data_IF_446367824201
#
_entry.id   IF_446367824201
#
_cell.length_a   1.000
_cell.length_b   1.000
_cell.length_c   1.000
_cell.angle_alpha   90.00
_cell.angle_beta   90.00
_cell.angle_gamma   90.00
#
_symmetry.space_group_name_H-M   'P 1'
#
loop_
_entity.id
_entity.type
_entity.pdbx_description
1 polymer ?
#
# COMPACT_ATOMS: atom_id res chain seq x y z
N UNK A 1 45.51 -3.78 -10.88
CA UNK A 1 45.52 -2.74 -9.53
C UNK A 1 46.93 -3.39 -8.61
N UNK A 2 47.89 -2.02 -8.56
CA UNK A 2 48.94 -2.28 -7.62
C UNK A 2 48.83 -2.68 -6.33
N UNK A 3 48.06 -2.52 -5.87
CA UNK A 3 47.45 -3.01 -4.35
C UNK A 3 45.86 -3.23 -3.97
N UNK A 4 45.36 -5.00 -4.56
CA UNK A 4 44.49 -5.31 -4.69
C UNK A 4 43.05 -5.87 -3.48
N UNK A 5 44.14 -5.41 -2.23
CA UNK A 5 43.78 -5.90 -0.91
C UNK A 5 43.08 -4.52 -0.45
N UNK A 6 44.15 -3.56 -0.98
CA UNK A 6 43.35 -2.48 -0.17
C UNK A 6 41.95 -1.83 -0.82
N UNK A 7 41.95 -2.28 -2.50
CA UNK A 7 40.73 -1.51 -3.35
C UNK A 7 39.25 -2.21 -2.61
N UNK A 8 39.71 -3.84 -2.29
CA UNK A 8 38.52 -4.88 -1.81
C UNK A 8 38.03 -4.45 -0.50
N UNK A 9 39.12 -4.05 0.35
CA UNK A 9 38.96 -3.25 1.72
C UNK A 9 37.96 -2.68 1.47
N UNK A 10 38.15 -1.32 1.01
CA UNK A 10 37.37 -0.23 0.39
C UNK A 10 36.06 -0.36 0.36
N UNK A 11 36.11 -1.56 -0.93
CA UNK A 11 34.88 -1.98 -1.83
C UNK A 11 33.58 -2.53 0.07
N UNK A 12 34.50 -3.36 0.23
CA UNK A 12 33.61 -4.10 1.67
C UNK A 12 33.29 -3.47 2.59
N UNK A 13 34.21 -1.86 2.71
CA UNK A 13 33.87 -1.15 3.78
C UNK A 13 32.28 -0.38 3.32
N UNK A 14 32.49 -0.12 2.16
CA UNK A 14 31.66 0.55 1.46
C UNK A 14 30.25 -0.30 1.38
N UNK A 15 30.09 -1.20 0.99
CA UNK A 15 29.33 -2.19 0.88
C UNK A 15 28.57 -2.74 2.86
N UNK A 16 29.32 -2.80 3.59
CA UNK A 16 28.95 -3.00 4.92
C UNK A 16 28.16 -1.78 5.28
N UNK A 17 28.82 -0.36 4.93
CA UNK A 17 27.87 1.04 5.33
C UNK A 17 26.36 1.43 4.60
N UNK A 18 26.67 0.92 3.41
CA UNK A 18 25.40 0.67 2.46
C UNK A 18 24.25 -0.46 3.20
N UNK A 19 25.06 -1.78 3.38
CA UNK A 19 24.11 -2.88 4.39
C UNK A 19 23.08 -2.43 5.21
N UNK A 20 23.59 -1.92 6.23
CA UNK A 20 23.14 -1.29 7.52
C UNK A 20 21.87 -0.78 7.26
N UNK A 21 22.06 0.39 5.58
CA UNK A 21 20.93 1.23 5.13
C UNK A 21 19.26 0.26 4.65
N UNK A 22 19.96 -0.75 4.47
CA UNK A 22 18.70 -1.53 3.51
C UNK A 22 17.48 -2.08 4.58
N UNK A 23 17.87 -1.55 6.27
CA UNK A 23 17.04 -1.68 7.15
C UNK A 23 15.83 -0.45 6.96
N UNK A 24 15.95 0.64 6.69
CA UNK A 24 15.39 2.08 6.22
C UNK A 24 14.84 1.97 5.05
N UNK A 25 15.14 0.40 4.04
CA UNK A 25 14.34 0.93 2.65
C UNK A 25 12.74 0.43 2.40
N UNK A 26 12.05 1.47 2.30
CA UNK A 26 10.85 1.11 2.56
C UNK A 26 9.71 1.66 1.20
N UNK A 27 8.87 0.69 0.73
CA UNK A 27 7.82 0.57 -0.21
C UNK A 27 6.38 1.80 0.33
N UNK A 28 6.49 2.78 -1.30
CA UNK A 28 5.13 3.76 -0.82
C UNK A 28 4.62 3.05 -1.71
N UNK A 29 3.49 2.55 -1.37
CA UNK A 29 1.96 2.15 -2.44
C UNK A 29 0.87 3.27 -2.14
N UNK A 30 1.06 4.23 -1.31
CA UNK A 30 -0.01 5.28 -1.03
C UNK A 30 -0.59 6.29 -2.41
N UNK A 31 -1.91 6.21 -2.50
CA UNK A 31 -2.59 6.88 -3.52
C UNK A 31 -1.76 8.29 -4.07
N UNK A 32 -1.25 8.77 -2.57
CA UNK A 32 -0.15 10.03 -2.85
C UNK A 32 1.20 9.83 -3.82
N UNK A 33 1.76 8.61 -3.76
CA UNK A 33 2.61 8.12 -4.39
C UNK A 33 2.58 7.80 -5.53
N UNK A 34 1.17 7.62 -6.53
CA UNK A 34 0.75 7.29 -7.77
C UNK A 34 0.32 8.97 -8.30
N UNK A 35 0.44 9.90 -7.43
CA UNK A 35 -0.31 10.97 -8.20
C UNK A 35 1.22 11.89 -8.17
N UNK A 36 1.49 13.01 -8.85
CA UNK A 36 2.20 14.06 -9.15
C UNK A 36 1.54 15.10 -7.86
N UNK A 37 2.76 15.59 -7.08
CA UNK A 37 2.37 16.18 -6.08
C UNK A 37 1.88 17.83 -6.74
N UNK A 38 1.90 18.24 -8.02
CA UNK A 38 1.62 19.13 -9.21
C UNK A 38 0.46 19.28 -9.61
N UNK A 39 -0.42 18.04 -9.40
CA UNK A 39 -1.99 17.97 -9.61
C UNK A 39 -2.63 18.82 -9.31
N UNK A 40 -3.30 19.44 -10.29
CA UNK A 40 -4.39 20.23 -9.79
C UNK A 40 -5.48 19.51 -9.03
N UNK A 41 -5.98 18.59 -9.50
CA UNK A 41 -7.37 17.62 -9.00
C UNK A 41 -6.68 17.32 -7.79
N UNK A 42 -6.06 16.88 -7.37
CA UNK A 42 -4.98 16.24 -6.21
C UNK A 42 -5.41 16.93 -5.12
N UNK A 43 -4.66 18.65 -5.16
CA UNK A 43 -4.61 19.54 -4.42
C UNK A 43 -6.36 20.07 -4.29
N UNK A 44 -6.91 20.22 -5.04
CA UNK A 44 -8.64 19.79 -4.86
C UNK A 44 -9.46 19.03 -3.73
N UNK A 45 -9.05 17.77 -4.28
CA UNK A 45 -9.35 16.40 -3.40
C UNK A 45 -9.05 16.78 -2.01
N UNK A 46 -7.46 17.24 -1.80
CA UNK A 46 -6.84 17.15 -0.65
C UNK A 46 -8.07 18.59 0.31
N UNK A 47 -8.25 19.61 -0.24
CA UNK A 47 -8.94 20.73 0.29
C UNK A 47 -10.35 20.10 0.47
N UNK A 48 -10.71 19.93 -0.14
CA UNK A 48 -12.06 19.19 0.00
C UNK A 48 -12.13 18.29 0.97
N UNK A 49 -11.43 17.18 0.99
CA UNK A 49 -11.13 15.83 2.13
C UNK A 49 -10.50 16.98 3.43
N UNK A 50 -10.04 17.87 3.70
CA UNK A 50 -9.60 18.48 4.69
C UNK A 50 -10.67 19.54 5.60
N UNK A 51 -11.76 19.73 4.53
CA UNK A 51 -12.63 20.82 4.75
C UNK A 51 -14.07 19.91 5.13
N UNK A 52 -14.42 18.62 4.54
CA UNK A 52 -15.23 18.02 5.20
C UNK A 52 -15.09 16.80 5.73
N UNK A 53 -13.92 16.81 6.25
CA UNK A 53 -13.43 15.47 6.95
C UNK A 53 -13.74 13.95 7.06
N UNK A 54 -13.38 14.00 5.14
CA UNK A 54 -13.69 12.88 5.13
C UNK A 54 -12.91 11.69 5.56
N UNK A 55 -13.33 10.63 6.21
CA UNK A 55 -13.15 9.61 6.39
C UNK A 55 -12.20 8.31 5.71
N UNK A 56 -11.08 7.55 5.45
CA UNK A 56 -11.35 6.06 4.67
C UNK A 56 -12.22 5.44 5.70
N UNK A 57 -12.49 4.70 4.63
CA UNK A 57 -13.01 3.60 5.17
C UNK A 57 -12.68 2.30 4.25
N UNK A 58 -13.19 0.96 4.60
CA UNK A 58 -13.14 -0.17 4.07
C UNK A 58 -14.58 -0.70 3.77
N UNK A 59 -14.30 -1.28 2.61
CA UNK A 59 -16.03 -1.66 2.29
C UNK A 59 -16.10 -3.40 1.83
N UNK A 60 -17.26 -3.68 2.36
CA UNK A 60 -17.57 -5.04 2.16
C UNK A 60 -18.58 -5.06 1.78
N UNK A 61 -18.98 -5.77 0.44
CA UNK A 61 -20.14 -5.93 -0.27
C UNK A 61 -20.78 -7.44 -0.45
N UNK A 62 -21.69 -7.59 0.43
CA UNK A 62 -22.40 -8.84 0.65
C UNK A 62 -23.42 -9.15 -0.18
N UNK A 63 -23.21 -10.31 -0.89
CA UNK A 63 -23.93 -10.93 -2.18
C UNK A 63 -24.90 -12.18 -1.38
N UNK A 64 -25.88 -11.79 -1.11
CA UNK A 64 -26.73 -13.10 0.29
C UNK A 64 -27.36 -13.82 -0.97
N UNK A 65 -27.51 -15.02 -0.52
CA UNK A 65 -28.35 -16.07 -1.34
C UNK A 65 -29.66 -16.01 -1.46
N UNK A 66 -30.24 -15.13 -0.50
CA UNK A 66 -31.63 -14.28 -0.74
C UNK A 66 -32.05 -13.20 -0.58
N UNK A 67 -33.10 -12.73 -0.28
CA UNK A 67 -33.20 -11.48 -0.45
C UNK A 67 -32.86 -10.02 0.80
N UNK A 68 -31.83 -9.49 0.62
CA UNK A 68 -31.39 -8.33 0.99
C UNK A 68 -32.09 -8.30 1.95
N UNK A 69 -33.61 -7.56 2.62
CA UNK A 69 -34.09 -7.81 3.78
C UNK A 69 -35.01 -8.95 3.72
N UNK A 70 -34.70 -10.21 3.61
CA UNK A 70 -35.22 -11.31 4.89
C UNK A 70 -34.36 -11.42 5.92
N UNK A 71 -35.25 -11.87 6.79
CA UNK A 71 -35.08 -12.17 8.21
C UNK A 71 -33.65 -12.78 8.13
N UNK A 72 -33.35 -13.68 7.53
CA UNK A 72 -32.08 -14.54 7.60
C UNK A 72 -30.59 -13.57 6.78
N UNK A 73 -31.26 -12.90 5.91
CA UNK A 73 -29.95 -11.93 5.92
C UNK A 73 -29.62 -11.13 6.62
N UNK A 74 -30.65 -10.44 7.31
CA UNK A 74 -30.19 -9.22 8.47
C UNK A 74 -30.33 -10.19 9.44
N UNK A 75 -29.90 -10.51 10.07
CA UNK A 75 -29.66 -11.43 11.03
C UNK A 75 -28.11 -12.27 10.59
N UNK A 76 -27.94 -12.56 9.62
CA UNK A 76 -26.04 -12.61 9.35
C UNK A 76 -25.16 -11.34 8.73
N UNK A 77 -25.91 -10.53 8.11
CA UNK A 77 -25.22 -9.30 8.23
C UNK A 77 -25.11 -7.97 9.82
N UNK A 78 -26.02 -8.38 10.43
CA UNK A 78 -26.25 -7.98 11.80
C UNK A 78 -25.39 -8.83 12.49
N UNK A 79 -25.19 -10.02 12.67
CA UNK A 79 -23.77 -10.91 13.30
C UNK A 79 -22.52 -10.05 12.02
N UNK A 80 -22.10 -10.49 11.35
CA UNK A 80 -21.30 -9.84 10.52
C UNK A 80 -20.28 -8.70 11.05
N UNK A 81 -21.62 -7.50 11.40
CA UNK A 81 -21.45 -6.58 11.54
C UNK A 81 -20.89 -6.33 13.21
N UNK A 82 -21.84 -7.08 13.78
CA UNK A 82 -21.10 -6.53 15.40
C UNK A 82 -19.77 -7.75 15.26
N UNK A 83 -19.65 -8.22 15.00
CA UNK A 83 -18.21 -8.87 15.58
C UNK A 83 -17.23 -8.06 14.74
N UNK A 84 -17.20 -7.09 13.34
CA UNK A 84 -16.37 -6.32 12.91
C UNK A 84 -16.33 -5.33 13.89
N UNK A 85 -17.98 -4.80 14.38
CA UNK A 85 -17.29 -3.19 15.35
C UNK A 85 -16.31 -3.65 16.72
N UNK A 86 -16.61 -5.25 16.71
CA UNK A 86 -16.24 -5.47 18.24
C UNK A 86 -14.39 -5.52 17.94
N UNK A 87 -13.93 -5.41 16.86
CA UNK A 87 -11.88 -5.04 16.36
C UNK A 87 -11.91 -3.73 17.08
N UNK A 88 -11.20 -3.97 17.82
CA UNK A 88 -9.93 -2.67 18.57
C UNK A 88 -9.67 -1.05 17.76
N UNK A 89 -9.64 -1.88 16.18
CA UNK A 89 -9.13 -0.61 15.33
C UNK A 89 -9.93 0.31 14.53
N UNK A 90 -11.44 -0.60 14.85
CA UNK A 90 -12.62 -0.18 14.24
C UNK A 90 -13.17 1.20 14.92
N UNK A 91 -14.10 1.87 14.86
CA UNK A 91 -14.33 3.21 15.23
C UNK A 91 -15.71 3.20 14.82
N UNK A 92 -16.26 2.38 14.06
CA UNK A 92 -17.85 2.75 13.36
C UNK A 92 -18.10 1.60 12.39
N UNK A 93 -19.06 1.99 12.25
CA UNK A 93 -19.90 0.76 10.59
C UNK A 93 -21.15 1.35 10.37
N UNK A 94 -21.52 1.32 9.38
CA UNK A 94 -22.32 1.79 8.49
C UNK A 94 -23.05 0.37 7.52
N UNK A 95 -24.28 0.57 8.16
CA UNK A 95 -24.78 -1.10 7.03
C UNK A 95 -26.28 -0.59 6.76
N UNK A 96 -26.88 -1.26 5.83
CA UNK A 96 -28.35 -1.43 5.90
C UNK A 96 -29.25 -1.62 7.04
N UNK A 97 -28.41 -1.69 8.25
CA UNK A 97 -29.17 -2.06 9.29
C UNK A 97 -29.35 -0.32 10.34
N UNK A 98 -28.54 0.15 9.90
CA UNK A 98 -27.71 1.44 10.94
C UNK A 98 -28.72 3.08 10.08
N UNK A 99 -28.52 2.76 8.58
CA UNK A 99 -29.21 4.30 7.93
C UNK A 99 -30.71 4.70 8.96
N UNK A 100 -30.77 5.99 8.69
CA UNK A 100 -31.83 6.08 8.92
C UNK A 100 -33.17 6.10 7.76
N UNK A 101 -34.21 5.52 8.15
CA UNK A 101 -35.42 5.36 7.41
C UNK A 101 -36.11 6.41 6.96
N UNK A 102 -36.29 7.62 6.55
CA UNK A 102 -36.95 8.58 6.57
C UNK A 102 -38.71 8.72 5.90
N UNK A 103 -38.54 8.07 5.25
CA UNK A 103 -39.85 7.27 4.38
C UNK A 103 -40.92 6.86 5.49
N UNK A 104 -40.12 5.93 6.95
CA UNK A 104 -40.53 5.19 7.72
C UNK A 104 -41.47 5.90 9.04
N UNK A 105 -40.94 7.35 8.53
CA UNK A 105 -41.30 7.99 10.33
C UNK A 105 -42.65 8.94 9.75
N UNK A 106 -44.49 8.42 10.75
CA UNK A 106 -44.60 9.35 10.52
C UNK A 106 -44.56 10.61 11.21
N UNK A 107 -45.05 11.93 10.26
CA UNK A 107 -44.75 13.07 10.59
C UNK A 107 -43.92 14.03 9.74
N UNK A 108 -43.87 14.95 10.36
CA UNK A 108 -43.06 16.66 9.77
C UNK A 108 -41.50 16.12 10.10
N UNK A 109 -41.02 17.27 8.84
CA UNK A 109 -39.41 16.66 8.71
C UNK A 109 -38.59 16.86 10.25
N UNK A 110 -38.89 17.59 11.26
CA UNK A 110 -38.76 17.75 12.22
C UNK A 110 -38.47 16.40 13.20
N UNK A 111 -39.62 16.00 13.09
CA UNK A 111 -39.92 14.51 13.45
C UNK A 111 -38.72 13.32 13.17
N UNK A 112 -38.52 13.75 11.84
CA UNK A 112 -37.53 12.61 11.58
C UNK A 112 -35.70 13.17 12.13
N UNK A 113 -35.32 14.43 12.47
CA UNK A 113 -34.23 14.87 12.88
C UNK A 113 -33.98 14.07 13.99
N UNK A 114 -35.23 13.93 14.87
CA UNK A 114 -35.62 13.54 16.37
C UNK A 114 -36.12 12.09 16.70
N UNK A 115 -36.59 11.51 15.48
CA UNK A 115 -37.02 10.17 15.63
C UNK A 115 -37.01 9.17 14.50
N UNK A 116 -35.24 9.12 14.06
CA UNK A 116 -35.36 8.47 13.10
C UNK A 116 -35.22 7.08 13.42
N UNK A 117 -35.91 6.20 12.43
CA UNK A 117 -35.81 4.65 12.31
C UNK A 117 -34.84 4.16 11.53
N UNK A 118 -34.67 2.71 12.17
CA UNK A 118 -33.84 1.90 11.28
C UNK A 118 -34.28 0.82 10.79
N UNK A 119 -33.51 -0.32 10.01
CA UNK A 119 -34.36 -1.80 9.63
C UNK A 119 -34.32 -2.65 11.22
N UNK A 120 -33.66 -1.80 12.46
CA UNK A 120 -33.59 -2.89 13.67
C UNK A 120 -34.97 -2.06 14.92
N UNK A 121 -35.40 -1.19 13.90
CA UNK A 121 -36.86 -0.75 14.49
C UNK A 121 -37.93 -1.58 14.54
N UNK A 122 -38.85 -2.04 15.54
CA UNK A 122 -39.75 -3.09 15.65
C UNK A 122 -41.29 -2.70 13.95
N UNK A 123 -41.28 -1.29 14.09
CA UNK A 123 -42.33 -0.65 13.25
C UNK A 123 -41.88 0.13 11.95
N UNK A 124 -40.87 -1.47 11.27
CA UNK A 124 -40.65 -0.58 9.91
C UNK A 124 -41.47 -1.29 8.70
N UNK A 125 -42.09 -0.66 7.89
CA UNK A 125 -42.78 -0.40 6.43
C UNK A 125 -41.62 -1.61 5.97
N UNK A 126 -41.08 -2.58 5.64
CA UNK A 126 -39.80 -3.38 4.91
C UNK A 126 -40.33 -2.62 3.35
N UNK A 127 -41.49 -2.98 2.99
CA UNK A 127 -42.08 -2.27 1.49
C UNK A 127 -40.92 -1.06 1.06
N UNK A 128 -41.37 0.08 1.74
CA UNK A 128 -40.93 1.51 2.11
C UNK A 128 -39.44 1.47 2.10
N UNK A 129 -39.32 1.00 2.93
CA UNK A 129 -37.56 0.54 3.63
C UNK A 129 -36.89 0.04 2.41
N UNK A 130 -37.55 -0.56 1.49
CA UNK A 130 -36.48 -1.37 0.08
C UNK A 130 -36.93 0.16 -1.15
N UNK A 131 -38.25 0.34 -0.97
CA UNK A 131 -37.88 1.66 -2.36
C UNK A 131 -36.49 2.53 -1.94
N UNK A 132 -36.94 2.89 -0.39
CA UNK A 132 -35.84 4.24 0.28
C UNK A 132 -34.46 3.39 -0.33
N UNK A 133 -33.85 2.20 0.21
CA UNK A 133 -32.65 1.94 0.07
C UNK A 133 -32.07 1.91 -1.39
N UNK A 134 -33.23 1.50 -2.07
CA UNK A 134 -32.93 1.00 -3.42
C UNK A 134 -32.66 2.08 -4.71
N UNK A 135 -33.76 3.06 -4.34
CA UNK A 135 -34.05 4.06 -5.11
C UNK A 135 -33.49 5.64 -4.75
N UNK A 136 -33.76 5.65 -3.37
CA UNK A 136 -33.09 6.77 -2.81
C UNK A 136 -31.41 7.33 -3.39
N UNK A 137 -31.33 8.58 -3.80
CA UNK A 137 -29.90 8.97 -4.17
C UNK A 137 -28.91 8.64 -3.23
N UNK A 138 -29.50 9.03 -2.05
CA UNK A 138 -28.65 8.55 -0.63
C UNK A 138 -28.07 7.61 -0.32
N UNK A 139 -29.00 6.37 -0.46
CA UNK A 139 -28.65 5.20 -0.14
C UNK A 139 -28.07 3.88 -1.97
N UNK A 140 -28.64 4.45 -2.55
CA UNK A 140 -28.87 3.75 -3.96
C UNK A 140 -27.34 3.78 -4.15
N UNK A 141 -26.83 2.32 -4.62
CA UNK A 141 -25.02 2.01 -5.02
C UNK A 141 -24.38 2.41 -3.54
N UNK A 142 -24.62 2.93 -2.53
CA UNK A 142 -23.91 3.32 -1.14
C UNK A 142 -23.99 2.30 0.10
N UNK A 143 -25.26 1.53 0.03
CA UNK A 143 -26.09 0.88 1.24
C UNK A 143 -26.65 -0.48 0.43
N UNK A 144 -27.42 -0.34 -1.04
CA UNK A 144 -27.86 -1.27 -1.70
C UNK A 144 -27.55 -1.07 -2.86
N UNK A 145 -27.23 -2.14 -3.45
CA UNK A 145 -27.80 -2.04 -5.41
C UNK A 145 -29.33 -1.86 -5.94
N UNK A 146 -29.25 -0.67 -6.76
CA UNK A 146 -30.57 -0.64 -7.26
C UNK A 146 -31.75 -1.91 -7.60
N UNK A 147 -30.96 -2.85 -7.84
CA UNK A 147 -31.65 -4.10 -7.65
C UNK A 147 -32.28 -4.57 -6.37
N UNK A 148 -31.40 -4.68 -5.10
CA UNK A 148 -31.68 -5.05 -4.32
C UNK A 148 -31.06 -6.48 -3.86
N UNK A 149 -30.14 -7.04 -4.73
CA UNK A 149 -29.44 -8.08 -5.08
C UNK A 149 -27.89 -8.21 -3.40
N UNK A 150 -27.28 -6.72 -3.60
CA UNK A 150 -26.26 -6.56 -2.95
C UNK A 150 -26.39 -5.79 -1.71
N UNK A 151 -25.68 -5.86 -0.51
CA UNK A 151 -25.65 -4.73 0.18
C UNK A 151 -24.44 -4.34 0.72
N UNK A 152 -24.17 -3.09 1.17
CA UNK A 152 -22.89 -2.66 1.70
C UNK A 152 -22.67 -2.47 3.35
N UNK A 153 -22.07 -2.63 3.76
CA UNK A 153 -20.99 -2.50 4.93
C UNK A 153 -20.19 -1.55 5.21
N UNK A 154 -20.26 -0.10 5.66
CA UNK A 154 -18.86 0.56 5.34
C UNK A 154 -18.16 0.61 6.85
N UNK A 155 -16.65 0.12 6.34
CA UNK A 155 -16.18 0.44 8.34
C UNK A 155 -14.89 1.20 8.39
N UNK A 156 -15.65 2.35 9.21
CA UNK A 156 -14.47 3.21 9.26
C UNK A 156 -13.29 2.65 10.84
N UNK A 157 -12.35 3.04 9.96
CA UNK A 157 -11.09 2.61 11.15
C UNK A 157 -10.77 3.69 11.79
N UNK A 158 -10.63 3.34 13.56
CA UNK A 158 -9.61 4.48 14.01
C UNK A 158 -8.76 5.48 13.68
N UNK A 159 -8.65 6.53 13.66
CA UNK A 159 -7.93 7.42 12.90
C UNK A 159 -6.23 7.29 14.02
N UNK A 160 -5.16 7.26 13.51
CA UNK A 160 -4.05 7.47 14.38
C UNK A 160 -3.99 9.11 14.54
N UNK A 161 -3.28 8.59 16.07
CA UNK A 161 -3.54 10.30 16.97
C UNK A 161 -3.02 11.38 16.45
N UNK A 162 -1.50 11.28 15.56
CA UNK A 162 -1.09 12.19 15.57
C UNK A 162 -0.38 12.38 14.06
N UNK A 163 -0.74 11.56 12.97
CA UNK A 163 -0.75 11.29 11.43
C UNK A 163 -1.21 12.40 11.24
N UNK A 164 -2.70 12.72 11.17
CA UNK A 164 -3.58 13.54 10.72
C UNK A 164 -2.87 15.71 11.15
N UNK A 165 -2.29 15.29 12.22
CA UNK A 165 -1.64 16.53 12.88
C UNK A 165 -0.35 16.77 11.77
N UNK A 166 0.37 15.98 11.63
CA UNK A 166 1.73 15.76 11.11
C UNK A 166 1.23 16.14 9.76
N UNK A 167 0.52 15.36 8.99
CA UNK A 167 0.04 15.42 7.71
C UNK A 167 -0.30 16.92 7.30
N UNK A 168 -1.15 17.41 7.81
CA UNK A 168 -1.41 18.98 7.90
C UNK A 168 -0.46 19.92 7.80
N UNK A 169 0.44 19.70 8.81
CA UNK A 169 1.89 20.46 9.00
C UNK A 169 2.68 20.36 7.71
N UNK A 170 2.81 19.10 7.09
CA UNK A 170 3.81 18.96 6.73
C UNK A 170 3.44 19.40 5.19
N UNK A 171 1.91 19.28 4.67
CA UNK A 171 1.27 19.93 3.76
C UNK A 171 1.34 21.30 3.54
N UNK A 172 0.97 21.90 4.75
CA UNK A 172 1.21 23.61 4.38
C UNK A 172 2.61 23.92 4.36
N UNK A 173 3.72 22.92 4.87
CA UNK A 173 4.64 23.54 4.52
C UNK A 173 5.33 23.13 2.75
N UNK A 174 4.99 21.68 2.39
CA UNK A 174 5.05 21.97 0.84
C UNK A 174 4.66 22.45 0.00
N UNK A 175 2.85 23.15 0.73
CA UNK A 175 2.46 23.98 -0.23
C UNK A 175 2.79 25.57 0.05
N UNK A 176 3.84 25.80 0.82
CA UNK A 176 4.33 27.14 1.21
C UNK A 176 6.14 26.89 -0.08
N UNK A 177 6.72 25.97 0.34
CA UNK A 177 7.43 25.46 -0.64
C UNK A 177 7.48 25.39 -2.58
N UNK A 178 6.25 25.33 -2.73
CA UNK A 178 5.72 25.19 -4.32
C UNK A 178 5.30 26.62 -4.88
N UNK A 179 4.57 27.23 -3.91
CA UNK A 179 3.84 28.56 -4.48
C UNK A 179 5.12 30.16 -3.97
N UNK A 180 5.22 29.56 -2.29
CA UNK A 180 5.50 30.88 -1.72
C UNK A 180 7.82 30.82 -1.53
N UNK A 181 8.48 31.34 -1.30
CA UNK A 181 9.49 30.74 -0.94
C UNK A 181 9.17 30.93 0.50
N UNK A 182 10.13 29.58 1.35
CA UNK A 182 10.10 28.92 2.62
C UNK A 182 11.61 29.91 3.38
N UNK A 183 10.61 30.32 4.18
CA UNK A 183 11.66 30.64 5.63
C UNK A 183 12.74 29.70 6.11
N UNK A 184 13.90 30.06 6.25
CA UNK A 184 14.98 28.99 6.43
C UNK A 184 14.65 28.07 7.76
N UNK A 185 13.86 28.86 8.70
CA UNK A 185 13.75 28.17 9.89
C UNK A 185 12.04 27.74 9.43
N UNK A 186 11.05 27.55 8.32
CA UNK A 186 10.03 26.77 8.06
C UNK A 186 11.07 25.45 6.94
N UNK A 187 11.76 25.48 6.56
CA UNK A 187 12.77 24.50 5.60
C UNK A 187 13.08 23.65 7.12
N UNK A 188 13.75 23.98 7.60
CA UNK A 188 14.30 23.49 9.13
C UNK A 188 13.06 22.87 9.27
N UNK A 189 12.05 23.10 9.77
CA UNK A 189 10.69 22.60 10.39
C UNK A 189 10.33 21.16 9.56
N UNK A 190 10.32 21.65 8.30
CA UNK A 190 9.63 20.57 7.23
C UNK A 190 10.88 19.24 7.40
N UNK A 191 12.16 19.85 7.16
CA UNK A 191 13.10 18.43 7.74
C UNK A 191 13.10 17.88 9.41
N UNK A 192 13.05 18.68 9.66
CA UNK A 192 12.69 17.99 11.77
C UNK A 192 11.44 16.94 11.06
N UNK A 193 10.52 17.57 10.68
CA UNK A 193 9.39 16.81 10.45
C UNK A 193 9.28 15.24 10.19
N UNK A 194 10.23 15.34 8.80
CA UNK A 194 9.81 13.85 8.35
C UNK A 194 10.16 12.76 9.19
N UNK A 195 11.34 12.51 10.01
CA UNK A 195 10.90 11.83 10.90
C UNK A 195 9.97 10.93 11.51
N UNK A 196 9.18 11.96 12.27
CA UNK A 196 7.98 11.67 13.22
C UNK A 196 7.15 11.28 12.52
N UNK A 197 6.85 12.01 11.68
CA UNK A 197 5.68 11.60 9.98
C UNK A 197 5.75 10.54 9.44
N UNK A 198 7.23 9.81 8.77
CA UNK A 198 7.29 8.25 8.83
C UNK A 198 7.00 7.29 9.75
N UNK A 199 7.19 7.69 11.01
CA UNK A 199 6.82 7.07 12.29
C UNK A 199 5.92 7.06 12.33
N UNK A 200 4.76 7.91 12.17
CA UNK A 200 3.29 7.83 12.69
C UNK A 200 3.00 7.38 11.50
N UNK A 201 3.41 7.48 9.88
CA UNK A 201 2.74 6.86 8.93
C UNK A 201 2.84 4.86 8.80
N UNK A 202 3.75 4.87 9.45
CA UNK A 202 4.43 3.62 9.12
C UNK A 202 3.25 2.63 10.86
N UNK A 203 3.60 3.44 11.79
CA UNK A 203 2.71 3.09 12.73
C UNK A 203 0.68 2.66 12.26
N UNK A 204 0.58 3.82 11.50
CA UNK A 204 -0.89 3.85 10.95
C UNK A 204 -0.97 2.13 10.06
N UNK A 205 0.27 2.52 8.75
CA UNK A 205 -0.29 1.39 7.81
C UNK A 205 -0.05 0.04 9.01
N UNK A 206 0.61 -0.31 10.09
CA UNK A 206 0.74 -0.98 10.68
C UNK A 206 -0.27 -1.94 11.64
N UNK A 207 -1.41 -0.86 11.72
CA UNK A 207 -2.61 -0.91 12.54
C UNK A 207 -3.54 -0.96 11.51
N UNK A 208 -3.51 -0.58 10.03
CA UNK A 208 -4.63 -0.56 8.93
C UNK A 208 -4.34 -1.97 8.76
N UNK A 209 -3.30 -2.58 8.31
CA UNK A 209 -2.66 -4.11 8.05
C UNK A 209 -3.43 -5.14 9.13
N UNK A 210 -3.23 -4.69 10.26
CA UNK A 210 -3.98 -5.37 11.36
C UNK A 210 -5.53 -5.26 11.13
N UNK A 211 -5.80 -4.50 10.88
CA UNK A 211 -7.43 -4.23 11.13
C UNK A 211 -8.11 -5.36 9.38
N UNK A 212 -7.29 -5.22 8.56
CA UNK A 212 -7.79 -5.58 7.62
C UNK A 212 -7.27 -7.60 7.34
N UNK A 213 -6.05 -7.97 7.88
CA UNK A 213 -5.97 -8.73 8.34
C UNK A 213 -7.17 -9.92 8.78
N UNK A 214 -7.78 -9.26 10.10
CA UNK A 214 -8.71 -9.61 11.15
C UNK A 214 -10.21 -9.62 10.68
N UNK A 215 -10.33 -8.25 9.95
CA UNK A 215 -11.76 -8.45 8.97
C UNK A 215 -11.68 -9.78 8.23
N UNK A 216 -10.65 -9.56 7.14
CA UNK A 216 -10.33 -11.03 5.95
C UNK A 216 -10.71 -12.42 6.51
N UNK A 217 -10.12 -12.67 7.96
CA UNK A 217 -10.27 -13.50 9.00
C UNK A 217 -11.65 -13.40 9.20
N UNK A 218 -12.54 -12.64 9.61
CA UNK A 218 -14.22 -12.66 9.97
C UNK A 218 -14.82 -13.31 8.94
N UNK A 219 -14.54 -12.50 7.61
CA UNK A 219 -15.00 -12.81 6.22
C UNK A 219 -15.19 -14.03 5.65
N UNK A 220 -13.83 -14.74 6.11
CA UNK A 220 -13.79 -15.91 5.56
C UNK A 220 -14.90 -17.21 5.86
N UNK A 221 -15.12 -16.64 7.64
CA UNK A 221 -16.30 -17.43 8.28
C UNK A 221 -17.49 -17.41 7.69
N UNK A 222 -17.72 -16.52 7.39
CA UNK A 222 -19.27 -16.28 6.86
C UNK A 222 -19.57 -16.33 5.03
N UNK A 223 -18.35 -16.54 4.62
CA UNK A 223 -18.38 -17.12 3.06
C UNK A 223 -19.08 -18.27 2.61
N UNK A 224 -19.11 -18.96 3.44
CA UNK A 224 -20.52 -20.35 3.32
C UNK A 224 -21.57 -20.11 3.23
N UNK A 225 -21.92 -18.40 3.91
CA UNK A 225 -23.26 -18.74 3.78
C UNK A 225 -23.64 -17.14 2.89
N UNK A 226 -22.93 -16.68 2.60
CA UNK A 226 -22.97 -15.15 1.72
C UNK A 226 -21.68 -14.94 1.21
N UNK A 227 -21.67 -14.29 0.00
CA UNK A 227 -20.68 -13.74 -0.77
C UNK A 227 -20.24 -12.58 -0.45
N UNK A 228 -18.62 -12.61 0.07
CA UNK A 228 -18.37 -11.37 1.02
C UNK A 228 -17.22 -11.08 0.02
N UNK A 229 -16.90 -9.67 -0.35
CA UNK A 229 -16.10 -8.83 -1.20
C UNK A 229 -15.26 -7.79 -0.23
N UNK A 230 -14.05 -7.70 0.45
CA UNK A 230 -13.47 -6.52 0.66
C UNK A 230 -12.92 -5.60 -0.06
N UNK A 231 -12.92 -4.27 0.03
CA UNK A 231 -12.36 -3.49 -0.58
C UNK A 231 -12.10 -1.96 -0.18
N UNK A 232 -11.89 -0.99 -0.64
CA UNK A 232 -11.71 0.34 -0.08
C UNK A 232 -10.41 0.47 -0.48
N UNK A 233 -9.49 1.93 -0.33
CA UNK A 233 -8.35 2.30 -0.87
C UNK A 233 -7.45 2.52 0.15
N UNK A 234 -7.35 1.95 1.55
CA UNK A 234 -6.17 1.03 2.61
C UNK A 234 -6.35 -0.37 2.16
N UNK A 235 -7.36 -1.28 1.63
CA UNK A 235 -7.14 -2.43 1.39
C UNK A 235 -6.08 -2.77 0.38
N UNK A 236 -6.62 -1.45 -0.64
CA UNK A 236 -5.82 -1.78 -2.45
C UNK A 236 -4.46 -1.34 -1.82
N UNK A 237 -4.24 -0.46 -1.12
CA UNK A 237 -2.58 0.28 -0.74
C UNK A 237 -1.86 -1.13 -0.07
N UNK A 238 -2.65 -1.98 1.12
CA UNK A 238 -1.91 -3.16 1.49
C UNK A 238 -1.53 -4.06 0.57
N UNK A 239 -2.45 -4.54 -0.46
CA UNK A 239 -2.47 -5.25 -1.74
C UNK A 239 -1.30 -5.21 -2.55
N UNK A 240 -1.05 -3.96 -2.87
CA UNK A 240 -0.27 -3.25 -3.49
C UNK A 240 0.83 -3.36 -3.01
N UNK A 241 1.37 -2.95 -1.89
CA UNK A 241 2.44 -3.55 -1.34
C UNK A 241 3.29 -4.73 -0.96
N UNK A 242 1.85 -6.00 -0.47
CA UNK A 242 2.17 -6.80 -0.51
C UNK A 242 2.82 -7.73 -1.77
N UNK A 243 2.02 -7.44 -3.04
CA UNK A 243 2.32 -7.63 -4.04
C UNK A 243 3.80 -7.42 -4.89
N UNK A 244 3.59 -6.01 -4.85
CA UNK A 244 5.30 -5.59 -5.03
C UNK A 244 5.94 -6.41 -4.02
N UNK A 245 6.27 -6.53 -2.65
CA UNK A 245 7.08 -6.92 -2.04
C UNK A 245 6.69 -8.87 -2.41
N UNK A 246 6.11 -9.54 -2.80
CA UNK A 246 6.29 -10.82 -3.12
C UNK A 246 6.68 -10.79 -4.83
N UNK A 247 6.49 -9.76 -5.55
CA UNK A 247 6.89 -10.04 -6.69
C UNK A 247 8.55 -9.68 -6.84
N UNK A 248 8.98 -9.15 -6.16
CA UNK A 248 10.36 -8.25 -5.70
C UNK A 248 11.14 -9.43 -5.34
N UNK A 249 10.59 -10.64 -4.37
CA UNK A 249 10.89 -11.85 -3.86
C UNK A 249 10.79 -12.65 -4.82
N UNK A 250 9.72 -13.24 -5.93
CA UNK A 250 9.54 -14.13 -6.28
C UNK A 250 10.46 -14.33 -8.05
N UNK A 251 10.19 -13.38 -8.50
CA UNK A 251 10.55 -12.17 -9.98
C UNK A 251 11.80 -12.59 -9.48
N UNK A 252 12.23 -11.61 -8.43
CA UNK A 252 14.42 -11.26 -8.19
C UNK A 252 14.85 -12.80 -8.04
N UNK A 253 13.91 -13.81 -7.14
CA UNK A 253 14.33 -14.82 -6.84
C UNK A 253 14.56 -16.21 -8.32
N UNK A 254 13.85 -15.80 -9.45
CA UNK A 254 13.73 -16.45 -10.85
C UNK A 254 14.54 -16.04 -11.49
N UNK A 255 14.92 -14.54 -11.66
CA UNK A 255 15.89 -13.98 -12.42
C UNK A 255 17.24 -14.76 -11.97
N UNK A 256 17.64 -14.48 -10.67
CA UNK A 256 18.56 -14.62 -10.02
C UNK A 256 18.78 -16.23 -10.71
N UNK A 257 18.20 -17.05 -10.01
CA UNK A 257 18.46 -18.43 -10.92
C UNK A 257 18.59 -18.58 -12.07
N UNK A 258 17.76 -17.79 -13.15
CA UNK A 258 18.29 -18.01 -14.47
C UNK A 258 19.64 -17.65 -15.02
N UNK A 259 19.91 -16.65 -14.20
CA UNK A 259 21.32 -16.03 -14.16
C UNK A 259 22.26 -17.08 -13.62
N UNK A 260 21.94 -17.46 -12.66
CA UNK A 260 23.12 -18.60 -12.29
C UNK A 260 23.43 -19.97 -13.87
N UNK A 261 21.95 -20.55 -14.03
CA UNK A 261 21.59 -21.52 -15.36
C UNK A 261 22.73 -21.04 -16.40
N UNK A 262 22.27 -19.56 -16.82
CA UNK A 262 23.01 -19.28 -17.91
C UNK A 262 24.66 -18.85 -18.01
N UNK A 263 24.74 -18.40 -16.96
CA UNK A 263 26.29 -18.58 -16.28
C UNK A 263 26.96 -19.48 -16.73
N UNK A 264 26.18 -20.92 -15.96
CA UNK A 264 26.93 -22.04 -15.85
C UNK A 264 26.84 -22.95 -17.41
N UNK A 265 26.07 -22.48 -17.89
CA UNK A 265 26.22 -22.88 -19.65
C UNK A 265 27.02 -22.73 -20.35
N UNK A 266 27.26 -21.25 -19.83
CA UNK A 266 28.16 -20.64 -20.66
C UNK A 266 29.47 -20.31 -20.43
N UNK A 267 30.00 -20.31 -19.14
CA UNK A 267 31.47 -20.15 -18.71
C UNK A 267 32.18 -21.55 -18.34
N UNK A 268 30.85 -22.56 -18.24
CA UNK A 268 31.30 -23.98 -17.46
C UNK A 268 32.69 -23.83 -16.09
N UNK A 269 32.76 -22.81 -15.80
CA UNK A 269 33.93 -22.36 -14.68
C UNK A 269 33.20 -21.79 -13.74
N UNK A 270 33.38 -22.29 -12.48
CA UNK A 270 32.28 -21.48 -11.34
C UNK A 270 33.21 -19.77 -10.42
N UNK A 271 34.24 -19.51 -11.26
CA UNK A 271 34.86 -18.72 -11.19
C UNK A 271 34.39 -17.23 -11.92
N UNK A 272 33.88 -17.86 -12.93
CA UNK A 272 33.02 -16.84 -13.93
C UNK A 272 31.64 -17.19 -13.69
N UNK A 273 31.00 -17.81 -12.95
CA UNK A 273 29.49 -17.43 -12.54
C UNK A 273 29.48 -16.99 -11.73
N UNK A 274 30.94 -16.98 -10.01
CA UNK A 274 30.09 -16.45 -8.79
C UNK A 274 30.88 -15.03 -9.24
N UNK A 275 31.94 -14.71 -9.86
CA UNK A 275 32.23 -13.27 -9.60
C UNK A 275 31.15 -12.05 -10.47
N UNK A 276 30.38 -12.41 -11.44
CA UNK A 276 29.05 -11.79 -12.08
C UNK A 276 28.16 -11.38 -10.97
N UNK A 277 27.74 -12.63 -10.49
CA UNK A 277 26.52 -12.69 -9.71
C UNK A 277 27.07 -11.61 -8.19
N UNK A 278 28.10 -12.14 -7.56
CA UNK A 278 28.71 -11.32 -6.31
C UNK A 278 28.90 -9.97 -6.52
N UNK A 279 29.29 -9.29 -7.70
CA UNK A 279 28.96 -7.78 -8.57
C UNK A 279 27.70 -7.35 -8.41
N UNK A 280 26.86 -7.91 -8.93
CA UNK A 280 25.35 -7.65 -9.06
C UNK A 280 24.71 -7.80 -7.61
N UNK A 281 25.14 -8.58 -6.70
CA UNK A 281 24.44 -8.77 -5.55
C UNK A 281 24.96 -7.81 -4.50
N UNK A 282 26.57 -7.06 -4.84
CA UNK A 282 26.67 -6.11 -4.47
C UNK A 282 26.29 -4.95 -4.68
N UNK A 283 26.50 -4.61 -5.93
CA UNK A 283 25.55 -3.31 -6.65
C UNK A 283 24.24 -3.05 -6.31
N UNK A 284 23.39 -4.37 -5.94
CA UNK A 284 21.71 -4.42 -5.46
C UNK A 284 21.93 -3.82 -4.09
N UNK A 285 22.59 -4.23 -3.11
CA UNK A 285 22.92 -4.32 -1.80
C UNK A 285 23.61 -2.73 -1.78
N UNK A 286 24.26 -2.16 -2.11
CA UNK A 286 24.46 -0.54 -2.46
C UNK A 286 23.25 0.22 -2.94
N UNK A 287 22.74 -0.09 -3.76
CA UNK A 287 22.07 0.75 -4.13
C UNK A 287 20.42 0.70 -3.42
N UNK A 288 19.79 -0.02 -2.72
CA UNK A 288 18.92 -0.57 -1.85
C UNK A 288 18.88 0.48 -0.54
N UNK A 289 20.12 -0.02 -0.09
CA UNK A 289 21.29 0.81 0.91
C UNK A 289 21.33 2.26 1.03
N UNK A 290 21.37 2.48 -0.26
CA UNK A 290 21.68 3.92 -0.44
C UNK A 290 20.05 4.68 -0.13
N UNK A 291 19.24 4.06 -0.94
CA UNK A 291 17.79 4.44 -0.75
C UNK A 291 17.73 4.87 0.26
N UNK A 292 17.56 3.47 1.50
CA UNK A 292 17.16 3.99 2.82
C UNK A 292 17.70 4.63 3.38
N UNK A 293 19.29 4.93 3.41
CA UNK A 293 19.67 5.96 3.91
C UNK A 293 19.48 7.30 3.90
N UNK A 294 19.22 7.66 2.28
CA UNK A 294 18.95 8.92 2.04
C UNK A 294 16.92 9.12 2.53
N UNK A 295 16.65 7.58 2.79
CA UNK A 295 14.80 7.98 2.92
C UNK A 295 14.10 8.02 1.75
N UNK A 296 14.18 7.49 1.01
CA UNK A 296 13.75 7.71 -0.64
C UNK A 296 12.90 6.54 -0.59
N UNK A 297 11.58 6.73 -0.46
CA UNK A 297 10.50 5.87 -0.64
C UNK A 297 10.47 5.20 -2.23
N UNK A 298 10.55 4.14 -2.19
CA UNK A 298 10.16 3.38 -3.34
C UNK A 298 8.80 3.14 -4.37
N UNK A 299 8.28 3.64 -4.92
CA UNK A 299 7.04 3.89 -5.23
C UNK A 299 6.82 2.18 -6.20
N UNK A 300 5.21 2.56 -6.45
CA UNK A 300 4.94 1.00 -7.23
C UNK A 300 5.53 0.79 -8.63
N UNK A 301 6.18 2.22 -9.05
CA UNK A 301 5.88 2.11 -10.77
C UNK A 301 7.19 2.08 -10.73
N UNK A 302 8.57 2.78 -9.56
CA UNK A 302 9.83 2.37 -9.27
C UNK A 302 10.61 0.98 -9.00
N UNK A 303 9.35 -0.18 -8.25
CA UNK A 303 9.78 -0.94 -7.43
C UNK A 303 10.93 -1.98 -8.24
N UNK A 304 10.49 -2.10 -9.80
CA UNK A 304 11.06 -2.55 -10.78
C UNK A 304 12.71 -2.24 -10.89
N UNK A 305 13.25 -1.25 -10.49
CA UNK A 305 14.80 -0.83 -10.51
C UNK A 305 15.41 -1.70 -9.91
N UNK A 306 15.11 -2.71 -8.92
CA UNK A 306 16.34 -3.90 -8.99
C UNK A 306 16.28 -4.97 -9.94
N UNK A 307 15.30 -5.02 -10.60
CA UNK A 307 15.63 -6.04 -11.73
C UNK A 307 16.20 -5.19 -12.89
N UNK A 308 16.20 -4.44 -13.51
CA UNK A 308 16.34 -3.51 -14.52
C UNK A 308 18.00 -3.51 -13.91
N UNK A 309 18.25 -3.23 -12.52
CA UNK A 309 19.91 -3.16 -12.08
C UNK A 309 20.43 -4.69 -12.26
N UNK A 310 19.53 -5.57 -12.04
CA UNK A 310 20.65 -6.88 -12.13
C UNK A 310 20.63 -6.97 -13.66
N UNK A 311 19.88 -6.36 -14.34
CA UNK A 311 19.80 -7.05 -16.05
C UNK A 311 21.67 -5.87 -16.75
N UNK A 312 20.73 -5.00 -15.95
CA UNK A 312 22.22 -3.41 -16.83
C UNK A 312 23.40 -4.20 -16.29
N UNK A 313 23.89 -4.43 -14.69
CA UNK A 313 25.08 -4.98 -14.25
C UNK A 313 25.69 -6.40 -14.98
N UNK A 314 24.70 -7.33 -15.14
CA UNK A 314 24.75 -8.64 -15.61
C UNK A 314 25.15 -8.24 -16.86
N UNK A 315 24.80 -7.71 -18.22
CA UNK A 315 25.29 -7.65 -19.64
C UNK A 315 26.88 -6.86 -19.01
N UNK A 316 27.50 -5.67 -18.31
CA UNK A 316 28.37 -5.16 -18.32
C UNK A 316 29.31 -6.38 -17.79
N UNK A 317 28.94 -6.92 -16.91
CA UNK A 317 29.82 -8.01 -16.30
C UNK A 317 29.84 -9.08 -17.26
N UNK A 318 29.37 -9.46 -17.86
CA UNK A 318 29.37 -10.86 -19.06
C UNK A 318 30.48 -9.92 -20.29
N UNK A 319 30.34 -9.26 -20.83
CA UNK A 319 31.15 -8.44 -21.48
C UNK A 319 32.38 -8.39 -21.13
N UNK A 320 32.60 -7.99 -19.71
CA UNK A 320 34.03 -7.70 -19.24
C UNK A 320 34.78 -9.22 -19.42
N UNK A 321 33.74 -10.22 -18.54
CA UNK A 321 34.26 -11.76 -18.61
C UNK A 321 35.00 -11.98 -19.83
N UNK A 322 34.12 -11.88 -20.79
CA UNK A 322 33.68 -12.55 -22.58
C UNK A 322 35.60 -11.81 -22.82
N UNK A 323 35.20 -10.28 -23.00
CA UNK A 323 36.64 -10.25 -23.20
C UNK A 323 38.10 -10.40 -22.38
N UNK A 324 37.64 -10.43 -21.40
CA UNK A 324 38.80 -10.61 -20.76
C UNK A 324 39.69 -12.32 -20.97
N UNK A 325 38.69 -13.23 -21.51
CA UNK A 325 39.21 -14.45 -21.81
C UNK A 325 39.44 -14.28 -23.03
N UNK A 326 39.04 -13.44 -23.69
CA UNK A 326 39.35 -13.06 -25.25
C UNK A 326 40.93 -13.26 -25.12
N UNK A 327 41.38 -11.58 -24.33
CA UNK A 327 42.69 -11.60 -24.51
C UNK A 327 43.97 -12.33 -23.88
N UNK A 328 43.06 -12.99 -22.72
CA UNK A 328 43.99 -14.15 -22.13
C UNK A 328 44.28 -15.42 -23.02
N UNK A 329 43.32 -15.90 -23.86
CA UNK A 329 43.68 -16.91 -25.11
C UNK A 329 44.57 -16.07 -26.04
N UNK A 330 44.54 -14.66 -26.34
CA UNK A 330 45.10 -13.98 -28.23
C UNK A 330 46.92 -13.97 -27.56
N UNK A 331 46.94 -13.09 -25.82
CA UNK A 331 47.83 -13.05 -25.59
C UNK A 331 48.35 -14.58 -24.18
N UNK A 332 48.58 -15.59 -24.74
CA UNK A 332 48.74 -16.18 -23.32
C UNK A 332 50.04 -16.08 -22.06
N UNK A 333 50.95 -14.84 -22.75
CA UNK A 333 52.23 -14.68 -21.76
C UNK A 333 52.31 -13.03 -21.72
N UNK A 334 51.16 -12.54 -21.65
CA UNK A 334 51.22 -11.55 -21.17
C UNK A 334 50.87 -11.02 -19.21
N UNK A 335 51.98 -10.05 -18.90
CA UNK A 335 52.01 -9.84 -17.67
C UNK A 335 50.22 -9.52 -17.30
N UNK A 336 49.74 -9.82 -16.21
CA UNK A 336 48.21 -9.49 -15.96
C UNK A 336 48.26 -7.81 -15.48
N UNK A 337 49.38 -6.90 -15.81
CA UNK A 337 49.79 -5.25 -15.70
C UNK A 337 49.61 -4.88 -16.79
N UNK A 338 49.97 -5.72 -18.15
CA UNK A 338 50.17 -4.77 -19.39
C UNK A 338 48.60 -4.98 -19.72
#
# INVERSE_FOLDING_TARGET
>A
LRRPVIVLTILALIGLVFASGTRDFNLDASTDALLLENDKDLRAFRQLSMRYKTREFLFIAVVPPDDILSDATLERVGSLRDEIAALPEVLDIVSLLDVPLVTNVPGSVADIATNFRTLRSDDVNLKRAREELTQSPIYQDLVASADGKVTALQVFLKPHAELPRLSRLRDQLLYKKAYEDLDPQEASNLENLRPDYEKAKNEAGATTRKAIADIRAIIVRYQGDMRLYLGGVPMIEDDVITFIGNDLVNFGAGVFVFLVVMLTIIFREPRWVLLPLASCFYGSTVMIGLLGIIGWNVTVISSNFVALMLIITMSMNIHLVVRYRELFRDYPGADQFE
#
